data_IF_823086482279
#
_entry.id   IF_823086482279
#
_cell.length_a   1.000
_cell.length_b   1.000
_cell.length_c   1.000
_cell.angle_alpha   90.00
_cell.angle_beta   90.00
_cell.angle_gamma   90.00
#
_symmetry.space_group_name_H-M   'P 1'
#
loop_
_entity.id
_entity.type
_entity.pdbx_description
1 polymer ?
#
# COMPACT_ATOMS: atom_id res chain seq x y z
N UNK A 1 -4.82 -9.52 -13.40
CA UNK A 1 -5.62 -9.78 -11.99
C UNK A 1 -6.91 -9.52 -11.50
N UNK A 2 -7.91 -10.16 -11.06
CA UNK A 2 -9.07 -9.60 -10.66
C UNK A 2 -9.11 -8.49 -9.69
N UNK A 3 -9.57 -7.76 -10.48
CA UNK A 3 -9.33 -6.15 -9.41
C UNK A 3 -10.81 -6.46 -8.68
N UNK A 4 -11.71 -6.76 -8.96
CA UNK A 4 -13.13 -7.11 -8.49
C UNK A 4 -13.02 -7.85 -7.48
N UNK A 5 -12.59 -9.05 -7.61
CA UNK A 5 -12.33 -10.23 -6.54
C UNK A 5 -11.52 -9.46 -5.61
N UNK A 6 -10.61 -8.83 -5.38
CA UNK A 6 -9.72 -7.88 -4.53
C UNK A 6 -9.95 -6.70 -4.19
N UNK A 7 -11.25 -6.31 -4.84
CA UNK A 7 -12.15 -5.13 -4.11
C UNK A 7 -13.05 -5.77 -3.18
N UNK A 8 -13.48 -6.96 -3.36
CA UNK A 8 -14.87 -7.70 -2.54
C UNK A 8 -13.74 -8.09 -1.35
N UNK A 9 -12.45 -8.77 -1.60
CA UNK A 9 -12.00 -8.57 -0.30
C UNK A 9 -11.49 -8.19 0.60
N UNK A 10 -11.15 -7.01 -0.05
CA UNK A 10 -10.78 -5.63 0.89
C UNK A 10 -12.29 -5.30 1.47
N UNK A 11 -13.26 -4.93 1.06
CA UNK A 11 -14.20 -4.55 1.85
C UNK A 11 -14.85 -5.41 2.93
N UNK A 12 -14.55 -7.03 3.09
CA UNK A 12 -14.36 -8.07 4.14
C UNK A 12 -13.96 -7.64 4.94
N UNK A 13 -12.91 -7.45 4.73
CA UNK A 13 -11.68 -7.01 5.97
C UNK A 13 -12.72 -5.44 6.58
N UNK A 14 -12.59 -4.12 5.63
CA UNK A 14 -13.14 -3.05 6.19
C UNK A 14 -14.74 -3.49 6.89
N UNK A 15 -15.69 -4.31 6.45
CA UNK A 15 -16.52 -4.75 7.30
C UNK A 15 -16.06 -5.41 8.75
N UNK A 16 -15.49 -6.38 8.67
CA UNK A 16 -14.58 -7.03 9.66
C UNK A 16 -13.74 -6.15 10.94
N UNK A 17 -13.23 -5.51 10.67
CA UNK A 17 -12.69 -3.98 11.43
C UNK A 17 -14.08 -3.50 11.95
N UNK A 18 -14.72 -2.72 11.21
CA UNK A 18 -16.12 -2.31 11.70
C UNK A 18 -16.59 -2.80 12.88
N UNK A 19 -16.85 -3.90 12.18
CA UNK A 19 -18.13 -5.00 13.24
C UNK A 19 -17.23 -4.98 14.58
N UNK A 20 -16.00 -5.98 14.62
CA UNK A 20 -14.97 -5.94 16.11
C UNK A 20 -15.00 -4.52 16.45
N UNK A 21 -14.86 -3.78 15.86
CA UNK A 21 -14.95 -1.73 16.92
C UNK A 21 -15.85 -1.90 17.54
N UNK A 22 -16.90 -2.32 16.38
CA UNK A 22 -18.51 -2.42 17.33
C UNK A 22 -18.91 -3.23 18.69
N UNK A 23 -18.13 -4.05 18.40
CA UNK A 23 -17.75 -5.02 19.58
C UNK A 23 -17.16 -4.58 20.90
N UNK A 24 -15.62 -4.27 20.49
CA UNK A 24 -15.12 -3.58 21.72
C UNK A 24 -15.58 -2.46 22.49
N UNK A 25 -15.98 -1.84 21.19
CA UNK A 25 -16.57 -0.60 22.51
C UNK A 25 -18.27 -0.97 23.29
N UNK A 26 -18.85 -1.49 22.43
CA UNK A 26 -20.08 -2.42 23.33
C UNK A 26 -19.74 -3.15 24.30
N UNK A 27 -18.74 -3.78 24.42
CA UNK A 27 -18.23 -4.59 25.65
C UNK A 27 -17.74 -4.07 26.97
N UNK A 28 -16.68 -2.52 26.23
CA UNK A 28 -16.40 -1.59 27.59
C UNK A 28 -17.47 -0.71 27.95
N UNK A 29 -18.49 -0.19 27.05
CA UNK A 29 -19.51 0.51 27.29
C UNK A 29 -20.51 0.27 28.42
N UNK A 30 -20.81 -1.25 28.08
CA UNK A 30 -21.92 -2.13 28.91
C UNK A 30 -21.78 -3.60 28.72
N UNK A 31 -21.01 -4.51 29.89
CA UNK A 31 -21.09 -5.56 29.72
C UNK A 31 -22.57 -6.47 30.06
N UNK A 32 -23.29 -5.79 30.34
CA UNK A 32 -24.50 -6.38 30.69
C UNK A 32 -25.17 -6.82 29.87
N UNK A 33 -25.64 -6.08 28.46
CA UNK A 33 -26.43 -7.39 27.23
C UNK A 33 -25.45 -8.35 26.95
N UNK A 34 -24.29 -8.57 26.74
CA UNK A 34 -23.61 -9.37 26.71
C UNK A 34 -23.71 -10.48 27.34
N UNK A 35 -23.86 -10.45 29.00
CA UNK A 35 -23.63 -11.32 30.14
C UNK A 35 -25.67 -11.62 29.79
N UNK A 36 -26.17 -11.10 29.40
CA UNK A 36 -27.53 -11.60 28.86
C UNK A 36 -27.98 -12.40 27.96
N UNK A 37 -27.01 -11.97 26.80
CA UNK A 37 -27.00 -12.83 25.64
C UNK A 37 -26.27 -14.01 26.09
N UNK A 38 -24.99 -14.46 27.08
CA UNK A 38 -24.43 -15.70 27.29
C UNK A 38 -25.20 -16.11 28.30
N UNK A 39 -26.22 -15.83 28.70
CA UNK A 39 -27.06 -16.61 29.36
C UNK A 39 -28.09 -17.11 28.40
N UNK A 40 -28.81 -16.32 27.51
CA UNK A 40 -29.75 -16.62 26.52
C UNK A 40 -29.15 -17.43 25.52
N UNK A 41 -28.48 -17.81 25.07
CA UNK A 41 -27.62 -18.45 24.45
C UNK A 41 -26.95 -20.07 25.26
N UNK A 42 -27.35 -20.15 26.71
CA UNK A 42 -26.67 -21.23 27.61
C UNK A 42 -24.52 -21.52 27.76
N UNK A 43 -23.89 -20.34 27.19
CA UNK A 43 -22.70 -20.37 27.57
C UNK A 43 -22.54 -19.43 28.84
N UNK A 44 -21.36 -19.85 29.25
CA UNK A 44 -20.45 -19.20 30.32
C UNK A 44 -20.14 -17.82 29.41
N UNK A 45 -20.15 -16.32 29.84
CA UNK A 45 -19.82 -15.13 29.56
C UNK A 45 -17.96 -14.98 29.28
N UNK A 46 -17.43 -15.87 29.81
CA UNK A 46 -16.19 -15.96 29.69
C UNK A 46 -15.96 -16.79 27.86
N UNK A 47 -16.23 -17.60 27.76
CA UNK A 47 -16.48 -18.15 26.71
C UNK A 47 -17.18 -17.23 25.23
N UNK A 48 -18.06 -16.45 25.66
CA UNK A 48 -18.36 -15.64 24.54
C UNK A 48 -17.47 -14.95 24.60
N UNK A 49 -16.82 -13.89 25.47
CA UNK A 49 -15.53 -13.59 25.12
C UNK A 49 -14.50 -13.55 24.70
N UNK A 50 -13.81 -15.21 24.32
CA UNK A 50 -13.38 -15.63 23.65
C UNK A 50 -13.52 -16.00 21.77
N UNK A 51 -14.94 -16.02 21.99
CA UNK A 51 -15.41 -16.05 20.63
C UNK A 51 -15.17 -15.01 19.99
N UNK A 52 -15.66 -13.56 21.03
CA UNK A 52 -15.02 -12.15 20.45
C UNK A 52 -13.32 -12.06 19.80
N UNK A 53 -12.79 -13.08 20.81
CA UNK A 53 -11.54 -12.95 20.35
C UNK A 53 -10.73 -13.59 19.69
N UNK A 54 -11.83 -14.56 19.31
CA UNK A 54 -11.61 -15.24 18.01
C UNK A 54 -11.88 -14.74 16.48
N UNK A 55 -12.42 -13.67 16.79
CA UNK A 55 -12.62 -12.20 15.40
C UNK A 55 -11.49 -12.02 14.96
N UNK A 56 -10.72 -11.00 16.46
CA UNK A 56 -9.25 -10.67 15.80
C UNK A 56 -8.61 -11.39 15.40
N UNK A 57 -8.24 -12.74 16.34
CA UNK A 57 -7.28 -13.80 15.23
C UNK A 57 -7.58 -14.16 13.43
N UNK A 58 -9.16 -13.93 13.96
CA UNK A 58 -9.29 -14.58 12.40
C UNK A 58 -8.94 -12.73 11.40
N UNK A 59 -9.24 -11.90 11.79
CA UNK A 59 -9.00 -10.88 11.18
C UNK A 59 -7.61 -10.88 10.58
N UNK A 60 -6.75 -11.18 11.75
CA UNK A 60 -5.33 -11.08 11.60
C UNK A 60 -4.91 -12.31 9.74
N UNK A 61 -5.62 -13.39 9.83
CA UNK A 61 -5.34 -14.36 9.13
C UNK A 61 -6.14 -13.74 7.63
N UNK A 62 -7.03 -13.03 7.96
CA UNK A 62 -8.28 -12.51 6.76
C UNK A 62 -6.71 -11.07 6.10
N UNK A 63 -6.37 -10.59 6.74
CA UNK A 63 -5.19 -9.54 6.57
C UNK A 63 -3.75 -9.91 5.51
N UNK A 64 -3.37 -11.04 6.61
CA UNK A 64 -2.25 -11.98 5.47
C UNK A 64 -2.83 -12.74 4.51
N UNK A 65 -4.03 -13.22 4.47
CA UNK A 65 -4.41 -13.89 3.51
C UNK A 65 -4.70 -12.61 2.26
N UNK A 66 -4.76 -11.52 2.25
CA UNK A 66 -4.90 -10.75 1.39
C UNK A 66 -3.83 -10.17 0.85
N UNK A 67 -2.56 -10.16 1.57
CA UNK A 67 -1.59 -9.16 0.96
C UNK A 67 -0.78 -10.37 0.31
N UNK A 68 -0.46 -11.99 0.96
CA UNK A 68 -0.09 -13.18 0.30
C UNK A 68 -0.59 -13.46 -1.04
N UNK A 69 -2.17 -13.40 -1.41
CA UNK A 69 -2.85 -13.84 -2.28
C UNK A 69 -2.96 -12.20 -3.45
N UNK A 70 -2.52 -11.26 -2.95
CA UNK A 70 -2.71 -10.48 -3.73
C UNK A 70 -1.05 -10.45 -4.29
N UNK A 71 0.02 -10.05 -3.86
CA UNK A 71 0.62 -10.39 -4.46
C UNK A 71 0.87 -11.54 -5.16
N UNK A 72 0.48 -12.89 -5.05
CA UNK A 72 0.76 -14.11 -5.70
C UNK A 72 -0.35 -13.98 -7.02
N UNK A 73 -1.36 -13.69 -7.12
CA UNK A 73 -2.05 -13.22 -8.23
C UNK A 73 -1.47 -12.63 -9.33
N UNK A 74 -0.68 -11.07 -8.57
CA UNK A 74 0.39 -10.06 -9.22
C UNK A 74 0.42 -10.95 -10.13
N UNK A 75 1.83 -11.77 -9.49
CA UNK A 75 2.47 -12.49 -9.99
C UNK A 75 2.34 -13.91 -10.97
N UNK A 76 1.39 -14.52 -10.51
CA UNK A 76 1.14 -15.39 -11.79
C UNK A 76 0.16 -14.70 -12.85
N UNK A 77 -0.33 -13.59 -12.55
CA UNK A 77 -1.28 -12.60 -14.00
C UNK A 77 0.22 -12.14 -14.64
N UNK A 78 1.18 -11.18 -14.34
CA UNK A 78 2.32 -10.79 -15.03
C UNK A 78 3.21 -12.12 -15.38
N UNK A 79 3.15 -13.22 -14.75
CA UNK A 79 4.22 -14.23 -15.86
C UNK A 79 3.44 -15.02 -16.59
N UNK A 80 1.53 -14.51 -17.14
CA UNK A 80 0.86 -15.75 -17.66
C UNK A 80 0.87 -16.76 -17.10
N UNK A 81 0.82 -17.53 -15.90
CA UNK A 81 1.21 -19.21 -15.45
C UNK A 81 -0.15 -19.80 -16.01
N UNK A 82 -1.31 -19.31 -16.54
CA UNK A 82 -1.76 -20.29 -16.53
C UNK A 82 -2.83 -19.93 -18.29
N UNK A 83 -1.73 -19.08 -18.77
CA UNK A 83 -1.97 -19.21 -20.34
C UNK A 83 -1.62 -20.68 -20.63
N UNK A 84 -2.33 -21.05 -21.92
CA UNK A 84 -1.97 -22.12 -22.52
C UNK A 84 -0.47 -21.97 -22.93
N UNK A 85 0.79 -22.30 -22.40
CA UNK A 85 1.83 -22.58 -22.82
C UNK A 85 2.09 -23.19 -23.58
N UNK A 86 2.78 -23.19 -24.78
CA UNK A 86 3.50 -24.07 -25.94
C UNK A 86 4.68 -24.55 -25.59
N UNK A 87 5.44 -24.30 -24.54
CA UNK A 87 6.65 -24.57 -24.43
C UNK A 87 6.33 -25.41 -22.54
N UNK A 88 6.31 -26.38 -23.10
CA UNK A 88 6.62 -27.57 -22.10
C UNK A 88 6.93 -27.54 -21.07
N UNK A 89 8.78 -27.31 -21.56
CA UNK A 89 9.63 -26.87 -20.04
C UNK A 89 9.62 -25.55 -19.39
N UNK A 90 9.04 -24.54 -20.22
CA UNK A 90 8.78 -23.33 -19.33
C UNK A 90 7.59 -23.54 -18.26
N UNK A 91 6.21 -24.48 -18.79
CA UNK A 91 5.68 -24.67 -18.02
C UNK A 91 5.65 -25.90 -16.99
N UNK A 92 6.39 -26.79 -17.03
CA UNK A 92 7.42 -27.53 -16.16
C UNK A 92 7.90 -26.55 -14.98
N UNK A 93 9.08 -25.44 -15.67
CA UNK A 93 9.87 -24.51 -14.72
C UNK A 93 8.97 -23.78 -13.55
N UNK A 94 7.61 -23.59 -14.23
CA UNK A 94 6.78 -22.16 -13.35
C UNK A 94 5.82 -22.94 -12.69
N UNK A 95 5.63 -24.17 -12.69
CA UNK A 95 4.65 -25.08 -12.21
C UNK A 95 6.06 -25.85 -10.56
N UNK A 96 6.84 -25.88 -10.84
CA UNK A 96 8.37 -26.58 -10.00
C UNK A 96 8.23 -25.35 -9.38
N UNK A 97 8.64 -24.13 -9.70
CA UNK A 97 8.81 -22.86 -8.56
C UNK A 97 7.65 -22.47 -8.28
N UNK A 98 6.80 -22.02 -8.90
CA UNK A 98 5.53 -21.07 -8.84
C UNK A 98 4.20 -21.93 -8.70
N UNK A 99 4.08 -23.41 -7.95
CA UNK A 99 3.43 -24.29 -7.32
C UNK A 99 2.21 -23.67 -6.97
N UNK A 100 0.83 -23.21 -7.31
CA UNK A 100 -0.12 -22.70 -6.65
C UNK A 100 -0.05 -23.51 -4.97
N UNK A 101 -0.33 -24.47 -4.84
CA UNK A 101 -0.36 -24.88 -3.54
C UNK A 101 0.88 -25.11 -2.09
N UNK A 102 1.73 -24.45 -2.64
CA UNK A 102 2.87 -24.22 -1.92
C UNK A 102 3.91 -22.77 -2.40
N UNK A 103 3.63 -22.18 -3.09
CA UNK A 103 4.07 -21.12 -3.37
C UNK A 103 3.72 -20.01 -2.49
N UNK A 104 4.50 -19.51 -1.86
CA UNK A 104 4.10 -18.25 -0.74
C UNK A 104 4.92 -16.79 -0.94
N UNK A 105 4.49 -16.49 -1.53
CA UNK A 105 5.34 -15.02 -1.69
C UNK A 105 5.94 -14.16 -0.49
N UNK A 106 6.74 -13.73 -0.40
CA UNK A 106 6.65 -12.94 1.00
C UNK A 106 6.47 -11.42 0.80
N UNK A 107 5.62 -11.30 1.63
CA UNK A 107 4.40 -9.61 1.82
C UNK A 107 5.00 -8.45 2.83
N UNK A 108 6.03 -8.72 3.41
CA UNK A 108 6.74 -7.70 3.93
C UNK A 108 6.93 -6.36 3.43
N UNK A 109 6.16 -5.32 3.94
CA UNK A 109 6.80 -4.38 3.01
C UNK A 109 7.98 -4.23 2.16
N UNK A 110 9.28 -4.31 2.69
CA UNK A 110 10.51 -4.44 1.96
C UNK A 110 10.48 -5.70 1.15
N UNK A 111 10.33 -6.17 0.86
CA UNK A 111 10.38 -7.65 0.03
C UNK A 111 9.22 -6.96 -0.95
N UNK A 112 8.55 -6.53 -0.83
CA UNK A 112 7.27 -6.51 -1.65
C UNK A 112 8.37 -5.60 -3.36
N UNK A 113 9.20 -4.63 -2.85
CA UNK A 113 9.58 -4.27 -4.35
C UNK A 113 10.81 -5.20 -4.67
N UNK A 114 11.39 -6.36 -3.61
CA UNK A 114 12.04 -7.57 -4.00
C UNK A 114 11.78 -8.06 -5.32
N UNK A 115 9.86 -8.84 -5.27
CA UNK A 115 9.34 -9.44 -5.81
C UNK A 115 8.82 -8.78 -7.01
N UNK A 116 8.50 -7.73 -7.37
CA UNK A 116 8.09 -6.73 -8.05
C UNK A 116 9.55 -6.96 -9.51
N UNK A 117 10.64 -6.33 -8.67
CA UNK A 117 11.76 -6.32 -9.35
C UNK A 117 12.17 -8.00 -9.61
N UNK A 118 11.94 -8.73 -8.84
CA UNK A 118 12.23 -10.25 -9.89
C UNK A 118 11.45 -10.72 -10.73
N UNK A 119 10.31 -10.61 -10.64
CA UNK A 119 8.98 -10.91 -11.83
C UNK A 119 8.97 -10.24 -13.03
N UNK A 120 9.10 -8.91 -13.04
CA UNK A 120 9.03 -8.29 -13.92
C UNK A 120 9.99 -7.57 -14.47
N UNK A 121 10.30 -7.55 -15.99
CA UNK A 121 11.49 -7.13 -16.98
C UNK A 121 11.18 -5.96 -17.09
N UNK A 122 12.30 -4.84 -16.31
CA UNK A 122 12.01 -3.60 -16.73
C UNK A 122 13.43 -2.89 -17.44
N UNK A 123 14.05 -3.65 -17.70
CA UNK A 123 15.32 -3.17 -18.32
C UNK A 123 15.84 -1.48 -19.04
N UNK A 124 16.50 -0.51 -18.02
CA UNK A 124 17.15 -0.85 -16.44
C UNK A 124 16.49 -0.93 -15.84
N UNK A 125 15.24 -0.07 -15.43
CA UNK A 125 15.10 0.16 -14.31
C UNK A 125 14.43 -0.47 -13.19
N UNK A 126 14.72 -0.06 -11.96
CA UNK A 126 13.87 -1.00 -10.71
C UNK A 126 12.84 -0.04 -10.15
N UNK A 127 12.06 -0.99 -10.40
CA UNK A 127 10.47 -0.46 -9.19
C UNK A 127 10.60 -0.70 -8.05
N UNK A 128 10.18 0.79 -7.56
CA UNK A 128 10.02 1.15 -6.30
C UNK A 128 8.54 1.60 -5.91
N UNK A 129 8.13 1.22 -4.84
CA UNK A 129 6.64 1.84 -4.63
C UNK A 129 6.84 3.39 -3.85
N UNK A 130 5.69 3.60 -4.63
CA UNK A 130 5.51 5.42 -4.71
C UNK A 130 4.70 5.61 -3.26
N UNK A 131 5.67 6.00 -2.42
CA UNK A 131 5.12 5.79 -0.42
C UNK A 131 4.77 6.67 -0.11
N UNK A 132 4.29 7.92 -0.78
CA UNK A 132 4.35 9.65 -0.10
C UNK A 132 3.63 9.53 0.51
N UNK A 133 2.68 8.91 1.35
CA UNK A 133 2.12 9.39 2.60
C UNK A 133 2.27 8.01 3.65
N UNK A 134 2.63 6.96 3.14
CA UNK A 134 3.02 6.07 4.31
C UNK A 134 4.38 6.13 4.75
N UNK A 135 3.70 6.57 6.21
CA UNK A 135 4.48 6.56 6.97
C UNK A 135 5.10 5.27 7.87
N UNK A 136 6.31 5.64 8.18
CA UNK A 136 7.26 4.27 9.07
C UNK A 136 6.45 3.42 9.75
N UNK A 137 5.66 4.38 10.68
CA UNK A 137 4.93 3.38 11.67
C UNK A 137 4.09 2.32 11.27
N UNK A 138 3.25 2.93 9.95
CA UNK A 138 2.50 2.32 9.09
C UNK A 138 2.92 1.13 8.45
N UNK A 139 4.52 1.18 7.83
CA UNK A 139 4.93 -0.31 7.29
C UNK A 139 5.45 -1.30 8.24
N UNK A 140 5.91 -0.38 9.41
CA UNK A 140 6.43 -1.44 10.81
C UNK A 140 5.15 -2.28 11.22
N UNK A 141 3.55 -1.56 11.54
CA UNK A 141 2.76 -2.04 11.89
C UNK A 141 2.50 -3.86 10.72
N UNK A 142 2.63 -2.86 9.61
CA UNK A 142 2.21 -3.74 8.99
C UNK A 142 3.26 -5.34 8.78
N UNK A 143 4.26 -5.34 8.95
CA UNK A 143 5.37 -6.28 9.18
C UNK A 143 5.45 -6.94 10.23
N UNK A 144 4.73 -6.24 11.43
CA UNK A 144 5.01 -6.85 12.74
C UNK A 144 2.98 -7.79 12.64
N UNK A 145 2.20 -7.45 11.60
CA UNK A 145 1.19 -8.32 11.25
C UNK A 145 1.40 -9.25 10.61
N UNK A 146 2.21 -9.30 9.40
CA UNK A 146 2.73 -10.36 8.65
C UNK A 146 3.59 -11.16 9.45
N UNK A 147 4.49 -11.03 10.78
CA UNK A 147 5.36 -11.74 11.62
C UNK A 147 3.99 -12.35 12.66
N UNK A 148 3.57 -11.56 13.03
CA UNK A 148 2.43 -11.90 13.79
C UNK A 148 1.73 -13.31 13.32
N UNK A 149 0.95 -13.63 12.55
CA UNK A 149 0.19 -14.49 11.49
C UNK A 149 1.07 -15.72 11.45
N UNK A 150 2.55 -15.34 10.89
CA UNK A 150 3.48 -17.05 11.39
C UNK A 150 3.30 -17.21 12.33
N UNK A 151 3.90 -16.20 13.80
CA UNK A 151 4.13 -16.64 14.66
C UNK A 151 2.75 -17.55 15.24
N UNK A 152 1.64 -17.19 15.22
CA UNK A 152 0.78 -18.35 15.61
C UNK A 152 0.49 -18.82 14.99
N UNK A 153 0.46 -19.08 13.50
CA UNK A 153 0.33 -20.10 12.62
C UNK A 153 1.37 -21.58 13.04
N UNK A 154 2.16 -21.42 13.80
CA UNK A 154 3.48 -22.27 13.85
C UNK A 154 3.73 -22.32 15.25
N UNK A 155 3.56 -21.62 16.48
CA UNK A 155 3.30 -21.55 17.78
C UNK A 155 2.13 -21.50 18.20
N UNK A 156 1.09 -21.43 18.00
CA UNK A 156 -0.41 -20.70 18.36
C UNK A 156 -0.18 -19.69 19.29
N UNK A 157 1.27 -18.68 19.41
CA UNK A 157 1.04 -17.40 20.18
C UNK A 157 -0.03 -16.71 19.65
N UNK A 158 -0.61 -16.15 20.38
CA UNK A 158 -0.97 -14.47 19.79
C UNK A 158 -0.87 -13.61 20.16
N UNK A 159 -1.15 -12.29 19.40
CA UNK A 159 0.02 -11.42 19.18
C UNK A 159 -0.22 -10.62 20.87
N UNK A 160 0.91 -9.77 21.03
CA UNK A 160 0.96 -8.97 22.53
C UNK A 160 -0.04 -7.57 21.67
N UNK A 161 -0.12 -6.81 20.74
CA UNK A 161 -0.11 -5.48 20.31
C UNK A 161 -2.04 -5.97 19.54
N UNK A 162 -2.61 -4.79 19.47
CA UNK A 162 -4.04 -4.04 19.10
C UNK A 162 -4.04 -5.06 17.84
N UNK A 163 -4.48 -6.13 17.44
CA UNK A 163 -4.69 -6.89 16.23
C UNK A 163 -5.44 -5.45 15.66
N UNK A 164 -6.47 -5.05 15.92
CA UNK A 164 -7.76 -4.30 15.31
C UNK A 164 -6.98 -3.12 14.91
N UNK A 165 -6.41 -2.42 16.00
CA UNK A 165 -5.72 -0.99 15.83
C UNK A 165 -4.49 -0.90 14.82
N UNK A 166 -3.70 -2.25 14.41
CA UNK A 166 -2.79 -2.34 13.85
C UNK A 166 -3.71 -2.45 12.14
N UNK A 167 -4.48 -3.08 12.00
CA UNK A 167 -5.32 -3.67 10.68
C UNK A 167 -6.14 -2.42 10.11
N UNK A 168 -6.50 -1.73 10.86
CA UNK A 168 -7.59 -0.50 10.62
C UNK A 168 -6.46 0.42 10.38
N UNK A 169 -5.41 0.82 11.00
CA UNK A 169 -4.37 2.06 10.40
C UNK A 169 -3.78 1.45 9.30
N UNK A 170 -3.81 0.39 8.97
CA UNK A 170 -3.31 -0.34 7.81
C UNK A 170 -3.97 -0.38 6.38
N UNK A 171 -5.21 -0.39 6.77
CA UNK A 171 -6.50 -0.43 5.33
C UNK A 171 -5.92 1.03 4.18
N UNK A 172 -5.50 1.17 4.41
CA UNK A 172 -4.48 2.67 3.09
C UNK A 172 -3.72 2.17 2.49
N UNK A 173 -3.08 1.59 3.28
CA UNK A 173 -1.65 0.62 2.58
C UNK A 173 -1.99 -0.66 1.82
N UNK A 174 -3.50 -1.26 2.51
CA UNK A 174 -3.69 -2.16 1.40
C UNK A 174 -4.25 -1.84 0.11
N UNK A 175 -4.95 -1.12 0.16
CA UNK A 175 -5.81 -0.05 -1.01
C UNK A 175 -4.68 0.40 -1.69
N UNK A 176 -3.43 1.07 -1.38
CA UNK A 176 -2.33 1.32 -2.07
C UNK A 176 -1.87 0.60 -2.77
N UNK A 177 -1.41 -0.75 -2.10
CA UNK A 177 -0.96 -2.14 -2.92
C UNK A 177 -2.21 -2.50 -4.13
N UNK A 178 -3.17 -2.57 -3.56
CA UNK A 178 -3.97 -2.91 -4.98
C UNK A 178 -4.14 -2.09 -6.02
N UNK A 179 -4.47 -0.83 -5.80
CA UNK A 179 -3.60 0.18 -6.91
C UNK A 179 -2.84 0.33 -7.20
N UNK A 180 -1.66 0.37 -6.27
CA UNK A 180 -0.44 0.35 -7.73
C UNK A 180 0.09 -0.67 -8.56
N UNK A 181 -0.56 -1.89 -8.20
CA UNK A 181 -0.45 -3.53 -8.71
C UNK A 181 -1.16 -3.29 -10.11
N UNK A 182 -1.99 -2.97 -9.74
CA UNK A 182 -3.70 -2.46 -10.68
C UNK A 182 -2.62 -1.87 -12.20
N UNK A 183 -2.23 -0.87 -11.48
CA UNK A 183 -1.44 0.19 -12.27
C UNK A 183 -0.04 0.03 -13.06
N UNK A 184 0.52 -1.09 -12.33
CA UNK A 184 1.70 -1.78 -12.48
C UNK A 184 1.49 -3.12 -14.42
N UNK A 185 0.18 -3.67 -13.71
CA UNK A 185 -0.24 -4.66 -14.32
C UNK A 185 -0.59 -4.33 -15.83
N UNK A 186 -1.71 -3.29 -15.87
CA UNK A 186 -2.15 -2.96 -16.43
C UNK A 186 -1.28 -1.43 -17.60
N UNK A 187 -0.78 -0.67 -17.32
CA UNK A 187 0.06 -0.02 -17.70
C UNK A 187 1.36 0.42 -17.43
N UNK A 188 2.58 -0.51 -17.11
CA UNK A 188 3.80 -0.59 -16.84
C UNK A 188 4.51 0.57 -17.45
N UNK A 189 4.67 0.81 -18.59
CA UNK A 189 5.45 1.90 -19.18
C UNK A 189 4.86 3.21 -18.83
N UNK A 190 3.54 3.72 -18.47
CA UNK A 190 3.40 4.92 -17.75
C UNK A 190 3.42 4.91 -16.08
N UNK A 191 3.62 3.83 -15.61
CA UNK A 191 3.71 3.25 -14.31
C UNK A 191 5.27 3.67 -13.89
N UNK A 192 6.23 3.68 -14.54
CA UNK A 192 7.94 3.08 -14.89
C UNK A 192 8.03 5.03 -15.15
N UNK A 193 7.51 5.58 -16.05
CA UNK A 193 7.61 7.23 -16.30
C UNK A 193 7.34 7.80 -15.38
N UNK A 194 6.22 7.89 -14.52
CA UNK A 194 5.51 8.49 -13.33
C UNK A 194 6.62 8.23 -12.36
N UNK A 195 6.85 6.82 -12.00
CA UNK A 195 8.06 6.58 -11.05
C UNK A 195 9.63 8.21 -11.27
N UNK A 196 10.15 7.77 -12.40
CA UNK A 196 11.12 8.89 -12.77
C UNK A 196 10.84 9.71 -12.81
N UNK A 197 9.89 10.58 -12.64
CA UNK A 197 9.02 11.67 -12.69
C UNK A 197 9.45 12.18 -11.48
N UNK A 198 8.86 11.73 -10.83
CA UNK A 198 8.54 11.53 -9.62
C UNK A 198 9.82 11.85 -8.78
N UNK A 199 10.94 11.11 -9.17
CA UNK A 199 12.38 11.27 -8.62
C UNK A 199 12.56 12.04 -9.06
N UNK A 200 12.60 12.44 -10.01
CA UNK A 200 13.30 13.93 -10.77
C UNK A 200 12.66 15.51 -10.14
N UNK A 201 11.36 15.30 -10.12
CA UNK A 201 10.36 16.33 -9.16
C UNK A 201 11.53 16.40 -7.69
N UNK A 202 11.39 15.32 -7.19
CA UNK A 202 12.20 15.28 -5.46
C UNK A 202 13.49 15.65 -5.48
N UNK A 203 14.04 15.23 -6.45
CA UNK A 203 15.93 15.42 -6.58
C UNK A 203 16.30 17.13 -6.77
N UNK A 204 15.30 17.73 -7.82
CA UNK A 204 15.35 19.01 -7.61
C UNK A 204 14.76 20.01 -6.79
N UNK A 205 13.76 19.67 -6.49
CA UNK A 205 13.35 20.19 -5.13
C UNK A 205 14.07 20.48 -3.91
N UNK A 206 14.79 19.40 -3.64
CA UNK A 206 15.70 19.52 -2.62
C UNK A 206 16.57 20.23 -3.16
N UNK A 207 17.25 20.29 -4.22
CA UNK A 207 18.44 20.99 -4.97
C UNK A 207 18.11 22.70 -4.59
N UNK A 208 16.75 22.88 -5.21
CA UNK A 208 16.06 24.30 -4.90
C UNK A 208 16.21 24.36 -3.85
N UNK A 209 15.59 24.00 -2.86
CA UNK A 209 15.56 24.14 -1.47
C UNK A 209 16.98 24.77 -0.67
N UNK A 210 18.25 24.30 -1.12
CA UNK A 210 19.06 24.51 -0.47
C UNK A 210 20.24 25.85 -1.78
N UNK A 211 19.38 26.32 -2.44
CA UNK A 211 20.19 27.28 -3.40
C UNK A 211 19.87 28.42 -2.83
N UNK A 212 21.17 29.29 -3.34
CA UNK A 212 21.66 30.55 -2.78
C UNK A 212 20.69 31.64 -3.15
N UNK A 213 20.25 32.82 -2.74
CA UNK A 213 19.78 33.55 -2.70
C UNK A 213 20.09 34.58 -3.71
N UNK A 214 21.04 34.73 -4.07
CA UNK A 214 21.87 35.47 -5.02
C UNK A 214 22.01 34.76 -6.23
N UNK A 215 21.82 33.69 -6.61
CA UNK A 215 21.46 32.71 -7.63
C UNK A 215 20.50 33.17 -8.93
N UNK A 216 21.09 33.74 -9.84
CA UNK A 216 20.88 34.21 -11.27
C UNK A 216 19.48 33.79 -11.64
N UNK A 217 19.85 32.25 -12.10
CA UNK A 217 18.93 31.16 -12.53
C UNK A 217 17.85 30.32 -12.07
N UNK A 218 17.58 30.76 -10.85
CA UNK A 218 15.87 30.37 -10.23
C UNK A 218 15.17 30.50 -10.41
N UNK A 219 14.83 31.74 -11.51
CA UNK A 219 13.52 31.43 -12.30
C UNK A 219 12.99 30.34 -13.15
N UNK A 220 14.31 29.94 -14.08
CA UNK A 220 14.34 29.00 -15.19
C UNK A 220 14.22 27.78 -14.24
N UNK A 221 14.93 27.31 -13.62
CA UNK A 221 14.68 26.43 -12.37
C UNK A 221 13.66 25.92 -12.11
N UNK A 222 12.94 26.89 -11.50
CA UNK A 222 11.57 26.83 -11.18
C UNK A 222 10.30 26.63 -11.90
N UNK A 223 10.86 27.37 -13.39
CA UNK A 223 9.77 27.03 -14.38
C UNK A 223 9.88 25.64 -14.77
N UNK A 224 11.12 25.12 -15.05
CA UNK A 224 11.21 23.60 -15.16
C UNK A 224 10.62 22.96 -14.12
N UNK A 225 10.64 22.69 -13.13
CA UNK A 225 10.51 22.58 -11.71
C UNK A 225 8.90 21.98 -12.49
N UNK A 226 8.01 23.48 -12.52
CA UNK A 226 6.66 23.19 -12.54
C UNK A 226 6.25 22.91 -13.53
N UNK A 227 6.69 23.00 -14.76
CA UNK A 227 6.30 22.07 -15.95
C UNK A 227 6.62 20.81 -15.74
N UNK A 228 7.77 20.24 -15.44
CA UNK A 228 8.00 18.74 -14.97
C UNK A 228 6.69 18.26 -14.37
N UNK A 229 6.50 19.02 -13.12
CA UNK A 229 5.17 18.73 -12.21
C UNK A 229 3.83 18.58 -13.18
N UNK A 230 3.74 19.29 -13.89
CA UNK A 230 2.43 19.56 -14.80
C UNK A 230 2.50 18.20 -16.02
N UNK A 231 3.39 18.00 -16.22
CA UNK A 231 3.81 16.52 -17.46
C UNK A 231 3.50 15.32 -16.47
N UNK A 232 4.08 15.51 -15.20
CA UNK A 232 3.80 14.27 -14.20
C UNK A 232 2.15 14.11 -14.11
N UNK A 233 1.55 14.98 -13.60
CA UNK A 233 0.51 15.19 -13.28
C UNK A 233 -0.67 14.97 -14.75
N UNK A 234 -0.16 15.13 -15.75
CA UNK A 234 -0.65 14.42 -16.95
C UNK A 234 -0.58 12.90 -17.17
N UNK A 235 0.43 12.44 -16.77
CA UNK A 235 0.96 11.19 -16.90
C UNK A 235 -0.18 9.94 -15.82
N UNK A 236 0.27 10.57 -14.57
CA UNK A 236 -0.66 10.48 -13.57
C UNK A 236 -2.11 9.98 -13.92
N UNK A 237 -2.87 11.06 -14.83
CA UNK A 237 -4.46 11.43 -15.18
C UNK A 237 -4.24 9.89 -16.11
N UNK A 238 -3.35 9.38 -16.83
CA UNK A 238 -3.50 8.13 -17.39
C UNK A 238 -3.69 6.77 -16.91
N UNK A 239 -3.18 6.78 -15.50
CA UNK A 239 -3.09 5.74 -14.71
C UNK A 239 -4.48 5.43 -13.59
N UNK A 240 -4.88 4.50 -12.69
CA UNK A 240 -5.59 4.53 -12.19
C UNK A 240 -5.64 5.38 -10.91
N UNK A 241 -6.62 6.13 -10.32
CA UNK A 241 -6.62 6.44 -8.70
C UNK A 241 -7.61 6.01 -7.75
N UNK A 242 -7.04 5.36 -7.30
CA UNK A 242 -8.12 4.43 -6.39
C UNK A 242 -7.92 4.25 -5.08
N UNK A 243 -6.59 5.34 -4.58
CA UNK A 243 -5.75 5.00 -3.32
C UNK A 243 -5.45 6.31 -2.77
N UNK A 244 -5.81 6.86 -1.39
CA UNK A 244 -5.69 7.80 -0.44
C UNK A 244 -4.17 8.63 -1.30
N UNK A 245 -2.90 7.29 -1.41
CA UNK A 245 -1.85 7.89 -1.68
C UNK A 245 -1.53 8.10 -3.00
N UNK A 246 -2.37 7.53 -3.89
CA UNK A 246 -2.29 8.55 -5.63
C UNK A 246 -3.02 9.71 -5.54
N UNK A 247 -4.24 9.58 -5.03
CA UNK A 247 -5.36 11.38 -4.86
C UNK A 247 -3.86 12.02 -3.76
N UNK A 248 -3.46 12.04 -3.45
CA UNK A 248 -2.57 12.77 -2.22
C UNK A 248 -1.08 12.91 -3.01
N UNK A 249 -0.64 12.47 -4.26
CA UNK A 249 0.19 12.82 -4.53
C UNK A 249 -0.22 13.84 -6.12
N UNK A 250 -1.78 13.54 -6.70
CA UNK A 250 -2.47 14.59 -7.55
C UNK A 250 -2.11 15.79 -6.54
N UNK A 251 -2.73 16.03 -5.43
CA UNK A 251 -3.17 17.70 -4.60
C UNK A 251 -1.63 17.44 -4.50
N UNK A 252 -0.23 17.15 -4.69
CA UNK A 252 1.00 17.56 -4.06
C UNK A 252 1.16 17.86 -5.77
N UNK A 253 1.29 17.30 -6.75
CA UNK A 253 1.48 17.96 -7.98
C UNK A 253 0.67 18.97 -8.26
N UNK A 254 -0.23 19.23 -7.99
CA UNK A 254 -1.22 20.95 -8.04
C UNK A 254 -0.45 21.80 -7.41
N UNK A 255 0.08 21.07 -6.33
CA UNK A 255 0.66 22.62 -5.58
C UNK A 255 1.63 23.09 -6.48
N UNK A 256 2.87 22.75 -7.61
CA UNK A 256 3.90 23.09 -7.60
C UNK A 256 2.71 24.36 -8.75
N UNK A 257 1.43 24.57 -9.29
CA UNK A 257 1.21 25.18 -10.20
C UNK A 257 0.77 26.57 -9.71
N UNK A 258 1.07 26.74 -8.08
CA UNK A 258 1.28 27.50 -7.16
C UNK A 258 2.78 28.80 -7.33
N UNK A 259 3.51 27.90 -8.01
CA UNK A 259 4.72 28.74 -8.26
C UNK A 259 4.67 29.98 -9.21
N UNK A 260 5.04 31.16 -8.75
CA UNK A 260 5.21 32.37 -9.19
C UNK A 260 6.26 33.16 -9.40
N UNK A 261 7.15 32.92 -10.41
CA UNK A 261 8.41 33.75 -11.17
C UNK A 261 8.39 35.11 -10.94
N UNK A 262 7.24 36.18 -10.47
CA UNK A 262 7.64 37.38 -9.58
C UNK A 262 7.84 37.60 -8.62
N UNK A 263 7.65 36.22 -7.72
CA UNK A 263 7.86 36.45 -6.33
C UNK A 263 8.46 36.52 -6.29
N UNK A 264 9.99 36.25 -4.97
CA UNK A 264 10.95 36.40 -4.44
C UNK A 264 11.31 35.23 -4.83
N UNK A 265 12.48 34.41 -4.81
CA UNK A 265 13.01 33.26 -4.43
C UNK A 265 12.87 32.48 -3.26
N UNK A 266 12.84 33.33 -2.20
CA UNK A 266 12.61 32.99 -0.54
C UNK A 266 11.10 32.38 -0.79
N UNK A 267 10.35 33.10 -1.60
CA UNK A 267 8.56 33.05 -1.57
C UNK A 267 8.83 31.33 -2.31
N UNK A 268 9.08 31.16 -3.59
CA UNK A 268 9.02 30.16 -3.61
C UNK A 268 9.70 28.72 -3.54
N UNK A 269 10.84 28.81 -2.61
CA UNK A 269 10.88 28.48 -1.24
C UNK A 269 10.33 27.86 -0.63
N UNK A 270 9.40 28.81 -0.03
CA UNK A 270 8.75 28.57 0.80
C UNK A 270 7.30 27.59 0.47
N UNK A 271 6.92 27.98 -0.95
CA UNK A 271 6.13 26.79 -1.43
C UNK A 271 6.85 25.53 -1.96
N UNK A 272 7.95 25.19 -2.15
CA UNK A 272 8.13 23.81 -2.13
C UNK A 272 8.47 23.27 -1.20
N UNK A 273 8.55 24.13 -0.37
CA UNK A 273 8.89 23.49 1.36
C UNK A 273 7.64 22.40 2.19
N UNK A 274 6.47 23.02 1.47
CA UNK A 274 5.33 22.87 2.21
C UNK A 274 4.38 21.60 1.47
N UNK A 275 5.71 20.97 0.06
CA UNK A 275 4.96 19.84 -0.69
C UNK A 275 5.93 18.87 -0.21
N UNK A 276 4.71 18.08 0.16
CA UNK A 276 5.80 16.76 0.65
C UNK A 276 5.59 15.58 -0.55
N UNK A 277 6.53 15.57 -1.03
CA UNK A 277 6.44 14.05 -1.82
C UNK A 277 7.18 12.89 -0.96
N UNK A 278 7.59 13.04 -0.22
CA UNK A 278 8.98 12.03 0.67
C UNK A 278 7.93 11.00 1.49
N UNK A 279 8.31 9.91 1.25
CA UNK A 279 7.72 9.19 2.45
C UNK A 279 8.99 9.28 3.80
N UNK A 280 7.80 9.57 5.15
CA UNK A 280 8.85 9.68 5.97
C UNK A 280 9.49 7.69 6.41
#
# INVERSE_FOLDING_TARGET
>A
MDIEFFNERFSKIEESVKLIDIMEDSISNGSGPHRELAIKIGIPYRDLRSIYKAQELKLLVDYYTFCEQLMKHFIYSVLDVHAIDRNIHRKKYLNDNLNPSTFSPRVKYKEIEDNLNKYLYTSPRKIKLLSFCIESDIRHKHDELILARHTYAHKGEEPTFSILGYVKSNLALLKYFLNDFQNIEVDLSNRLELQEAIIQILEEQKKLQKLDLRNKNWKERFDNLRKVASDTQMLLSKLEINSETYFYLESQLREFQKIDLRRSLSKNKEIISIISLESS
#
